data_IF_701985443695
#
_entry.id   IF_701985443695
#
_cell.length_a   1.000
_cell.length_b   1.000
_cell.length_c   1.000
_cell.angle_alpha   90.00
_cell.angle_beta   90.00
_cell.angle_gamma   90.00
#
_symmetry.space_group_name_H-M   'P 1'
#
loop_
_entity.id
_entity.type
_entity.pdbx_description
1 polymer ?
#
# COMPACT_ATOMS: atom_id res chain seq x y z
N UNK A 1 3.39 -7.31 27.83
CA UNK A 1 3.06 -7.31 29.16
C UNK A 1 2.36 -6.95 30.37
N UNK A 2 2.85 -5.21 29.91
CA UNK A 2 2.27 -4.30 30.61
C UNK A 2 0.40 -4.00 30.30
N UNK A 3 0.31 -4.24 28.83
CA UNK A 3 -1.22 -4.22 28.08
C UNK A 3 -1.90 -5.58 28.57
N UNK A 4 -1.72 -6.13 29.19
CA UNK A 4 -2.27 -7.63 29.82
C UNK A 4 -2.73 -7.38 31.30
N UNK A 5 -1.85 -6.00 31.93
CA UNK A 5 -2.30 -5.56 33.52
C UNK A 5 -3.46 -4.49 33.41
N UNK A 6 -3.35 -4.00 32.47
CA UNK A 6 -4.40 -2.69 32.71
C UNK A 6 -4.62 -2.19 31.27
N UNK A 7 -5.80 -1.90 31.54
CA UNK A 7 -6.72 -1.93 30.06
C UNK A 7 -6.64 -0.20 29.56
N UNK A 8 -5.80 0.60 29.97
CA UNK A 8 -5.21 1.88 29.98
C UNK A 8 -4.01 1.77 28.55
N UNK A 9 -2.89 0.90 29.09
CA UNK A 9 -2.04 0.06 28.29
C UNK A 9 -1.92 -0.43 27.30
N UNK A 10 -3.14 -1.36 26.97
CA UNK A 10 -3.94 -2.65 26.33
C UNK A 10 -4.40 -1.44 24.97
N UNK A 11 -5.30 -0.15 25.42
CA UNK A 11 -5.58 0.83 24.36
C UNK A 11 -4.50 1.40 23.86
N UNK A 12 -3.49 1.74 24.59
CA UNK A 12 -2.40 2.80 23.63
C UNK A 12 -1.77 1.60 23.03
N UNK A 13 -1.48 0.17 23.16
CA UNK A 13 -0.96 -0.74 22.44
C UNK A 13 -1.65 -0.62 20.79
N UNK A 14 -3.05 -1.19 21.04
CA UNK A 14 -3.86 -0.81 20.06
C UNK A 14 -3.70 0.44 18.91
N UNK A 15 -3.85 1.73 19.76
CA UNK A 15 -3.57 2.85 19.47
C UNK A 15 -2.30 3.06 18.24
N UNK A 16 -1.02 2.52 19.03
CA UNK A 16 0.33 2.52 18.29
C UNK A 16 0.01 1.53 17.22
N UNK A 17 -0.11 0.55 16.96
CA UNK A 17 -0.38 -0.81 16.33
C UNK A 17 -1.51 -0.08 14.89
N UNK A 18 -2.56 0.74 15.61
CA UNK A 18 -4.16 1.22 13.86
C UNK A 18 -2.99 2.46 13.20
N UNK A 19 -1.88 3.03 14.31
CA UNK A 19 -1.05 4.55 13.90
C UNK A 19 -0.03 3.91 13.46
N UNK A 20 0.85 2.93 13.35
CA UNK A 20 1.77 2.31 12.54
C UNK A 20 1.60 1.55 11.46
N UNK A 21 0.22 1.22 11.32
CA UNK A 21 -0.40 0.31 10.08
C UNK A 21 -0.87 1.53 9.01
N UNK A 22 -1.35 2.52 9.79
CA UNK A 22 -1.31 3.52 8.65
C UNK A 22 -0.65 4.44 8.42
N UNK A 23 0.11 4.54 9.30
CA UNK A 23 1.50 5.34 8.58
C UNK A 23 2.22 4.37 7.31
N UNK A 24 2.25 2.91 7.87
CA UNK A 24 2.89 1.99 6.87
C UNK A 24 2.09 1.54 5.59
N UNK A 25 0.82 2.39 5.86
CA UNK A 25 0.03 1.99 4.50
C UNK A 25 -0.56 3.20 3.33
N UNK A 26 0.07 4.44 4.29
CA UNK A 26 -0.26 5.84 3.44
C UNK A 26 0.63 6.20 2.52
N UNK A 27 1.97 6.01 2.11
CA UNK A 27 2.53 6.02 0.53
C UNK A 27 1.82 4.79 -0.38
N UNK A 28 1.26 4.24 0.02
CA UNK A 28 0.75 3.23 -1.08
C UNK A 28 -0.86 3.66 -1.45
N UNK A 29 -1.81 3.80 -0.62
CA UNK A 29 -2.71 4.02 -0.55
C UNK A 29 -3.08 4.97 -1.32
N UNK A 30 -2.94 6.00 -0.69
CA UNK A 30 -3.04 7.70 -1.24
C UNK A 30 -4.15 8.40 -1.17
N UNK A 31 -4.83 8.80 0.29
CA UNK A 31 -6.27 9.30 0.05
C UNK A 31 -5.90 10.76 -0.80
N UNK A 32 -7.10 10.94 -1.60
CA UNK A 32 -7.08 11.92 -2.34
C UNK A 32 -7.25 13.54 -1.18
N UNK A 33 -6.61 14.23 -1.40
CA UNK A 33 -5.92 15.49 -2.54
C UNK A 33 -4.33 15.11 -2.64
N UNK A 34 -3.56 13.84 -1.92
CA UNK A 34 -2.28 13.81 -1.50
C UNK A 34 -1.45 13.47 -2.77
N UNK A 35 -0.36 14.21 -3.24
CA UNK A 35 0.57 14.73 -4.16
C UNK A 35 1.40 13.66 -4.13
N UNK A 36 1.95 13.16 -5.70
CA UNK A 36 2.41 12.50 -5.54
C UNK A 36 4.35 12.20 -5.32
N UNK A 37 4.76 12.40 -3.82
CA UNK A 37 5.93 12.49 -3.14
C UNK A 37 6.42 11.60 -3.06
N UNK A 38 6.68 10.07 -3.51
CA UNK A 38 6.98 8.97 -3.80
C UNK A 38 7.15 8.62 -5.43
N UNK A 39 8.37 8.18 -5.80
CA UNK A 39 8.43 7.30 -6.83
C UNK A 39 8.25 5.81 -7.13
N UNK A 40 7.05 5.56 -7.76
CA UNK A 40 6.38 4.44 -8.25
C UNK A 40 7.15 2.78 -7.69
N UNK A 41 8.29 3.53 -8.48
CA UNK A 41 9.66 2.17 -8.44
C UNK A 41 10.07 2.46 -6.68
N UNK A 42 10.26 3.14 -5.85
CA UNK A 42 10.40 3.02 -4.66
C UNK A 42 9.41 2.20 -3.52
N UNK A 43 8.32 2.23 -4.05
CA UNK A 43 7.54 1.27 -3.46
C UNK A 43 7.69 0.32 -3.59
N UNK A 44 8.12 -0.46 -4.83
CA UNK A 44 8.14 -1.91 -5.07
C UNK A 44 9.26 -2.20 -4.22
N UNK A 45 10.38 -1.76 -3.81
CA UNK A 45 11.52 -2.32 -2.82
C UNK A 45 10.70 -2.68 -1.62
N UNK A 46 10.47 -1.44 -0.97
CA UNK A 46 9.24 -1.05 0.01
C UNK A 46 8.16 -2.40 0.89
N UNK A 47 7.30 -2.64 -0.59
CA UNK A 47 6.40 -3.65 -0.03
C UNK A 47 7.37 -5.21 -0.35
N UNK A 48 8.45 -4.83 -0.91
CA UNK A 48 8.98 -6.44 -0.69
C UNK A 48 10.25 -6.84 0.48
N UNK A 49 10.79 -5.87 1.38
CA UNK A 49 11.35 -5.72 2.54
C UNK A 49 9.94 -5.53 3.30
N UNK A 50 8.95 -5.15 2.98
CA UNK A 50 8.16 -5.28 4.31
C UNK A 50 7.89 -6.81 4.27
N UNK A 51 7.59 -7.41 2.80
CA UNK A 51 7.05 -8.99 2.80
C UNK A 51 8.32 -9.81 3.48
N UNK A 52 9.71 -9.13 3.34
CA UNK A 52 10.36 -10.43 3.81
C UNK A 52 10.73 -10.29 5.52
N UNK A 53 10.52 -8.67 6.22
CA UNK A 53 10.11 -8.66 7.33
C UNK A 53 9.02 -9.99 8.11
N UNK A 54 7.98 -9.52 7.35
CA UNK A 54 6.67 -10.37 7.81
C UNK A 54 7.12 -11.99 7.17
N UNK A 55 7.53 -12.73 6.70
CA UNK A 55 8.19 -13.70 6.27
C UNK A 55 8.99 -14.30 7.22
N UNK A 56 10.10 -13.36 7.23
CA UNK A 56 11.03 -13.76 8.48
C UNK A 56 10.62 -13.66 9.57
N UNK A 57 9.63 -13.45 10.37
CA UNK A 57 8.94 -13.04 11.83
C UNK A 57 7.83 -14.54 11.39
N UNK A 58 7.23 -14.85 10.46
CA UNK A 58 6.34 -16.11 10.81
C UNK A 58 7.18 -17.20 10.61
N UNK A 59 8.41 -17.52 9.98
CA UNK A 59 9.27 -18.49 9.75
C UNK A 59 9.81 -18.67 11.13
N UNK A 60 10.62 -17.90 11.71
CA UNK A 60 10.62 -17.81 13.02
C UNK A 60 9.45 -18.31 14.19
N UNK A 61 8.44 -17.88 14.38
CA UNK A 61 7.19 -18.37 14.99
C UNK A 61 7.35 -19.96 14.50
N UNK A 62 7.35 -20.37 13.12
CA UNK A 62 6.84 -21.75 13.03
C UNK A 62 7.68 -22.55 13.22
N UNK A 63 9.47 -22.15 13.27
CA UNK A 63 10.44 -23.24 13.13
C UNK A 63 11.12 -22.97 14.64
N UNK A 64 10.95 -22.04 15.46
CA UNK A 64 11.48 -21.42 16.78
C UNK A 64 11.25 -22.90 17.61
N UNK A 65 9.96 -23.48 17.57
CA UNK A 65 10.26 -25.29 18.58
C UNK A 65 9.87 -24.67 20.02
N UNK A 66 9.61 -23.27 20.50
CA UNK A 66 9.34 -22.96 21.54
C UNK A 66 8.31 -21.79 21.74
N UNK A 67 7.42 -21.73 22.66
CA UNK A 67 6.24 -21.24 23.02
C UNK A 67 6.98 -19.99 23.14
N UNK A 68 6.61 -18.76 22.48
CA UNK A 68 7.47 -17.53 22.38
C UNK A 68 6.59 -16.62 23.31
N UNK A 69 5.55 -17.19 23.63
CA UNK A 69 4.45 -16.27 24.35
C UNK A 69 4.14 -17.05 25.55
N UNK A 70 5.32 -17.67 26.52
CA UNK A 70 4.73 -18.09 27.56
C UNK A 70 3.62 -17.77 28.74
N UNK A 71 2.99 -16.47 28.66
CA UNK A 71 1.95 -16.19 29.42
C UNK A 71 0.85 -16.87 29.02
N UNK A 72 0.75 -16.81 27.71
CA UNK A 72 -1.03 -17.78 26.71
C UNK A 72 -0.74 -18.86 27.17
N UNK A 73 0.31 -19.73 27.69
CA UNK A 73 0.44 -20.99 28.36
C UNK A 73 -0.55 -21.14 29.57
N UNK A 74 -1.27 -19.95 30.15
CA UNK A 74 -2.23 -20.77 30.76
C UNK A 74 -3.93 -20.57 30.51
N UNK A 75 -3.99 -19.89 29.86
CA UNK A 75 -5.37 -18.87 28.99
C UNK A 75 -6.39 -20.41 28.22
N UNK A 76 -7.80 -20.48 28.65
CA UNK A 76 -8.48 -21.47 28.20
C UNK A 76 -8.52 -21.45 26.64
N UNK A 77 -8.39 -22.62 26.75
CA UNK A 77 -7.86 -23.00 24.88
C UNK A 77 -9.16 -23.58 23.82
N UNK A 78 -9.25 -23.78 22.66
CA UNK A 78 -10.02 -24.37 22.09
C UNK A 78 -9.92 -25.97 22.51
N UNK A 79 -10.35 -27.31 22.73
CA UNK A 79 -9.93 -27.84 23.20
C UNK A 79 -9.55 -29.02 21.73
N UNK A 80 -8.16 -28.92 22.46
CA UNK A 80 -7.68 -30.50 21.15
C UNK A 80 -6.17 -29.49 20.24
N UNK A 81 -5.86 -27.92 20.83
CA UNK A 81 -4.90 -26.95 20.44
C UNK A 81 -4.03 -27.41 21.32
N UNK A 82 -2.68 -27.77 21.25
CA UNK A 82 -1.63 -27.05 21.81
C UNK A 82 -1.24 -25.62 21.54
N UNK A 83 -0.90 -25.51 22.72
CA UNK A 83 -0.22 -23.65 22.58
C UNK A 83 0.90 -23.66 21.38
N UNK A 84 1.96 -24.95 20.96
CA UNK A 84 2.97 -24.23 20.09
C UNK A 84 2.04 -25.00 18.61
N UNK A 85 1.16 -25.32 18.95
CA UNK A 85 0.34 -25.66 17.13
C UNK A 85 -0.13 -24.22 17.08
N UNK A 86 -1.61 -23.56 17.95
CA UNK A 86 -1.71 -22.61 18.16
C UNK A 86 -0.78 -21.41 17.50
N UNK A 87 0.07 -21.46 17.80
CA UNK A 87 1.55 -20.16 17.54
C UNK A 87 1.90 -20.78 15.71
N UNK A 88 2.49 -21.59 15.66
CA UNK A 88 2.27 -22.36 14.28
C UNK A 88 1.70 -21.98 13.21
N UNK A 89 0.28 -22.25 13.54
CA UNK A 89 -1.04 -21.99 12.95
C UNK A 89 -0.98 -20.29 12.96
N UNK A 90 -0.81 -19.29 13.57
CA UNK A 90 -0.50 -18.32 13.81
C UNK A 90 0.14 -17.31 12.49
N UNK A 91 1.58 -18.04 13.27
CA UNK A 91 2.31 -17.82 12.32
C UNK A 91 2.58 -18.07 10.57
N UNK A 92 1.46 -19.29 10.05
CA UNK A 92 1.05 -19.47 8.82
C UNK A 92 0.25 -18.47 8.68
N UNK A 93 -1.05 -18.35 9.40
CA UNK A 93 -1.65 -16.96 9.17
C UNK A 93 -1.10 -15.75 9.00
N UNK A 94 -0.32 -15.36 9.60
CA UNK A 94 0.34 -14.10 9.33
C UNK A 94 1.37 -13.88 7.83
N UNK A 95 1.71 -15.31 7.51
CA UNK A 95 3.22 -15.45 6.36
C UNK A 95 1.82 -15.23 5.21
N UNK A 96 0.92 -16.28 4.73
CA UNK A 96 0.07 -16.61 4.01
C UNK A 96 -0.51 -15.37 3.26
N UNK A 97 -1.42 -14.60 4.19
CA UNK A 97 -2.07 -13.69 3.47
C UNK A 97 -1.37 -12.54 3.48
N UNK A 98 -0.91 -12.40 4.15
CA UNK A 98 0.51 -11.06 4.42
C UNK A 98 1.10 -10.63 2.77
N UNK A 99 1.66 -12.09 2.52
CA UNK A 99 2.63 -12.25 1.15
C UNK A 99 1.59 -12.39 0.14
N UNK A 100 0.49 -12.63 0.28
CA UNK A 100 -0.35 -12.36 -0.92
C UNK A 100 -1.01 -10.93 -1.27
N UNK A 101 -1.08 -10.43 -0.18
CA UNK A 101 -1.63 -8.65 -0.01
C UNK A 101 0.20 -7.44 -0.15
N UNK A 102 1.38 -7.87 0.18
CA UNK A 102 2.21 -7.13 -0.10
C UNK A 102 2.45 -7.23 -2.08
N UNK A 103 2.58 -8.77 -2.65
CA UNK A 103 2.79 -9.24 -3.97
C UNK A 103 1.63 -8.45 -4.77
N UNK A 104 0.70 -8.83 -4.26
CA UNK A 104 -0.72 -8.18 -5.02
C UNK A 104 -0.45 -6.41 -5.26
N UNK A 105 -0.30 -5.70 -4.33
CA UNK A 105 -0.01 -4.51 -4.63
C UNK A 105 1.08 -3.93 -5.01
N UNK A 106 2.45 -4.90 -5.08
CA UNK A 106 3.71 -4.50 -5.99
C UNK A 106 3.18 -4.75 -7.21
N UNK A 107 2.79 -5.84 -7.39
CA UNK A 107 2.11 -6.36 -9.32
C UNK A 107 1.21 -5.40 -9.69
N UNK A 108 0.22 -4.45 -8.86
CA UNK A 108 -0.61 -3.70 -9.45
C UNK A 108 -0.01 -2.03 -9.26
N UNK A 109 1.47 -1.61 -8.46
CA UNK A 109 1.73 -0.87 -9.01
C UNK A 109 2.86 -0.96 -10.51
N UNK A 110 3.61 -2.11 -10.74
CA UNK A 110 4.14 -2.29 -11.55
C UNK A 110 3.17 -2.18 -12.78
N UNK A 111 2.22 -2.97 -12.99
CA UNK A 111 0.80 -2.66 -14.03
C UNK A 111 0.72 -1.28 -13.93
N UNK A 112 0.81 -0.57 -12.69
CA UNK A 112 0.08 0.99 -13.10
C UNK A 112 1.07 1.85 -13.59
N UNK A 113 2.78 1.38 -13.32
CA UNK A 113 3.78 1.81 -13.65
C UNK A 113 4.31 1.66 -15.42
N UNK A 114 4.03 0.32 -15.68
CA UNK A 114 4.16 0.16 -17.07
C UNK A 114 3.13 0.43 -18.38
N UNK A 115 1.97 0.87 -17.28
CA UNK A 115 0.81 1.16 -18.34
C UNK A 115 0.85 2.33 -19.25
N UNK A 116 0.29 2.48 -20.73
CA UNK A 116 0.55 3.52 -21.36
C UNK A 116 0.70 4.63 -20.36
N UNK A 117 1.42 6.07 -20.57
CA UNK A 117 1.08 7.40 -20.67
C UNK A 117 0.46 7.26 -21.63
N UNK A 118 -1.21 7.90 -21.40
CA UNK A 118 -1.73 8.63 -22.33
C UNK A 118 -1.10 9.63 -22.03
N UNK A 119 -0.42 10.03 -23.57
CA UNK A 119 0.53 11.51 -23.72
C UNK A 119 -0.84 11.96 -24.16
N UNK A 120 -1.22 12.99 -23.41
CA UNK A 120 -2.08 13.81 -23.10
C UNK A 120 -1.17 15.05 -24.13
N UNK A 121 -2.01 14.80 -25.40
CA UNK A 121 -1.49 15.77 -26.28
C UNK A 121 -2.00 16.83 -26.28
N UNK A 122 -0.30 17.96 -25.87
CA UNK A 122 -0.67 19.26 -25.51
C UNK A 122 -1.60 20.07 -26.58
N UNK A 123 -2.74 20.24 -26.12
CA UNK A 123 -3.92 21.32 -27.19
C UNK A 123 -3.52 20.73 -28.71
N UNK A 124 -4.19 20.14 -29.24
CA UNK A 124 -5.37 19.85 -30.14
C UNK A 124 -6.15 21.42 -30.51
N UNK A 125 -5.72 22.58 -29.91
CA UNK A 125 -6.28 23.57 -30.37
C UNK A 125 -6.54 23.63 -32.12
N UNK A 126 -7.45 23.22 -32.04
CA UNK A 126 -8.52 22.96 -33.50
C UNK A 126 -9.31 24.14 -33.24
N UNK A 127 -8.26 25.44 -33.81
CA UNK A 127 -9.11 26.70 -34.18
C UNK A 127 -8.09 26.81 -35.52
N UNK A 128 -9.37 26.24 -36.65
CA UNK A 128 -9.63 27.15 -37.72
C UNK A 128 -9.54 28.35 -37.79
N UNK A 129 -8.39 29.07 -38.77
CA UNK A 129 -8.61 31.06 -39.51
C UNK A 129 -7.85 31.84 -39.15
N UNK A 130 -6.63 31.21 -39.02
CA UNK A 130 -5.41 32.23 -39.50
C UNK A 130 -4.97 31.64 -40.96
N UNK A 131 -5.34 32.02 -42.12
CA UNK A 131 -4.84 32.01 -43.28
C UNK A 131 -3.66 33.60 -43.51
N UNK A 132 -2.81 33.22 -43.42
CA UNK A 132 -1.93 34.15 -43.52
C UNK A 132 -1.37 33.65 -45.45
N UNK A 133 -1.83 34.41 -45.76
CA UNK A 133 -1.63 34.66 -47.36
C UNK A 133 -1.89 36.16 -47.87
N UNK A 134 -0.85 36.88 -47.46
CA UNK A 134 -0.73 38.16 -48.09
C UNK A 134 -1.43 39.01 -49.43
N UNK A 135 -2.45 38.61 -49.58
CA UNK A 135 -2.71 39.07 -50.80
C UNK A 135 -2.86 40.44 -51.16
N UNK A 136 -2.66 41.53 -52.12
CA UNK A 136 -3.00 42.76 -51.98
C UNK A 136 -4.25 43.13 -53.02
N UNK A 137 -5.44 43.34 -52.07
CA UNK A 137 -6.22 44.06 -53.62
C UNK A 137 -7.30 44.36 -52.14
N UNK A 138 -7.61 45.39 -52.19
CA UNK A 138 -8.25 46.25 -52.75
C UNK A 138 -9.90 46.58 -52.92
N UNK A 139 -10.92 47.06 -52.55
CA UNK A 139 -12.32 47.65 -52.62
C UNK A 139 -13.33 47.12 -51.02
N UNK A 140 -13.61 48.20 -50.45
CA UNK A 140 -14.51 48.90 -50.18
C UNK A 140 -15.83 47.73 -49.98
N UNK A 141 -16.33 48.74 -48.90
CA UNK A 141 -17.92 48.82 -48.44
C UNK A 141 -18.76 46.99 -48.12
N UNK A 142 -18.98 47.28 -47.06
CA UNK A 142 -20.58 47.90 -46.67
C UNK A 142 -20.71 47.69 -45.29
N UNK A 143 -21.03 48.70 -43.88
CA UNK A 143 -21.78 48.83 -43.29
C UNK A 143 -23.48 47.98 -43.83
N UNK A 144 -23.84 47.03 -42.68
CA UNK A 144 -25.34 46.79 -42.14
C UNK A 144 -25.38 46.79 -40.89
#
# INVERSE_FOLDING_TARGET
QAALRSDDWHIVEHGCMITAGLVFWYPVVRPWPAAEQWSRWALVPYLLIADGVNSLLAAFMVFSGRLLYPSYAGLPRLEGISAINDQIIAGAIMWVPGSILFLVTAIAIVIRALGPHTLTQPGATQFEGVLVTCRADMIWIKWR
#
